data_IF_613260570449
#
_entry.id   IF_613260570449
#
_cell.length_a   1.000
_cell.length_b   1.000
_cell.length_c   1.000
_cell.angle_alpha   90.00
_cell.angle_beta   90.00
_cell.angle_gamma   90.00
#
_symmetry.space_group_name_H-M   'P 1'
#
loop_
_entity.id
_entity.type
_entity.pdbx_description
1 polymer ?
#
# COMPACT_ATOMS: atom_id res chain seq x y z
N UNK A 1 -23.77 0.53 -6.22
CA UNK A 1 -23.04 -0.51 -4.82
C UNK A 1 -24.03 -1.71 -4.23
N UNK A 2 -23.96 -2.63 -4.12
CA UNK A 2 -25.10 -3.68 -3.19
C UNK A 2 -24.40 -2.92 -1.89
N UNK A 3 -25.31 -2.82 -0.68
CA UNK A 3 -24.81 -3.09 0.19
C UNK A 3 -23.81 -3.96 1.36
N UNK A 4 -23.82 -4.98 0.34
CA UNK A 4 -23.48 -6.04 0.86
C UNK A 4 -21.44 -5.79 0.69
N UNK A 5 -21.92 -5.35 -0.44
CA UNK A 5 -20.30 -4.89 -0.96
C UNK A 5 -19.83 -3.86 -0.25
N UNK A 6 -20.77 -2.95 0.23
CA UNK A 6 -19.75 -1.92 1.46
C UNK A 6 -19.91 -2.27 2.54
N UNK A 7 -20.90 -3.12 3.40
CA UNK A 7 -20.26 -3.98 4.32
C UNK A 7 -18.50 -4.64 4.07
N UNK A 8 -18.60 -5.48 3.31
CA UNK A 8 -17.15 -5.82 3.31
C UNK A 8 -16.13 -4.98 3.06
N UNK A 9 -16.26 -3.98 2.38
CA UNK A 9 -14.89 -2.94 2.54
C UNK A 9 -14.68 -2.51 3.64
N UNK A 10 -15.73 -1.72 4.46
CA UNK A 10 -15.65 -1.53 5.66
C UNK A 10 -15.11 -2.36 6.42
N UNK A 11 -15.55 -4.01 6.83
CA UNK A 11 -14.96 -4.72 7.20
C UNK A 11 -13.21 -4.92 7.26
N UNK A 12 -13.04 -5.11 5.82
CA UNK A 12 -11.69 -4.76 5.19
C UNK A 12 -10.70 -3.58 5.48
N UNK A 13 -11.31 -2.09 5.80
CA UNK A 13 -10.72 -1.50 6.21
C UNK A 13 -10.08 -1.31 7.03
N UNK A 14 -11.47 -2.03 8.16
CA UNK A 14 -11.06 -2.01 9.40
C UNK A 14 -9.94 -3.09 9.95
N UNK A 15 -9.63 -4.65 9.20
CA UNK A 15 -8.44 -4.84 9.06
C UNK A 15 -7.27 -3.88 8.69
N UNK A 16 -7.35 -3.69 7.67
CA UNK A 16 -6.17 -2.77 6.97
C UNK A 16 -5.66 -1.63 8.42
N UNK A 17 -6.83 -1.14 9.09
CA UNK A 17 -6.49 -0.13 10.40
C UNK A 17 -5.79 -1.27 11.12
N UNK A 18 -6.59 -2.23 11.76
CA UNK A 18 -5.66 -3.02 12.64
C UNK A 18 -4.04 -3.23 12.18
N UNK A 19 -4.20 -3.38 11.00
CA UNK A 19 -2.30 -4.12 10.44
C UNK A 19 -1.89 -2.51 10.61
N UNK A 20 -1.74 -1.22 10.50
CA UNK A 20 -1.11 -0.07 10.41
C UNK A 20 -0.69 -0.47 12.29
N UNK A 21 -1.58 -0.79 12.72
CA UNK A 21 -1.63 -0.49 14.43
C UNK A 21 -0.32 -1.89 15.07
N UNK A 22 -0.72 -2.64 14.00
CA UNK A 22 0.83 -3.77 14.60
C UNK A 22 2.09 -3.43 14.08
N UNK A 23 1.78 -2.37 12.86
CA UNK A 23 3.02 -1.76 12.35
C UNK A 23 3.56 -0.62 13.29
N UNK A 24 2.72 -0.48 13.46
CA UNK A 24 3.26 1.01 14.66
C UNK A 24 3.90 0.75 15.91
N UNK A 25 2.94 -0.19 16.37
CA UNK A 25 3.49 -1.23 17.76
C UNK A 25 4.89 -1.92 17.57
N UNK A 26 5.40 -2.48 16.37
CA UNK A 26 6.27 -3.01 16.01
C UNK A 26 7.93 -1.97 15.74
N UNK A 27 7.47 -0.97 15.38
CA UNK A 27 8.39 0.15 15.22
C UNK A 27 8.47 1.28 15.64
N UNK A 28 7.44 1.86 16.36
CA UNK A 28 7.14 2.91 17.67
C UNK A 28 7.42 3.80 16.62
N UNK A 29 7.34 4.05 15.78
CA UNK A 29 6.97 4.76 15.01
C UNK A 29 6.36 4.99 13.56
N UNK A 30 5.85 5.56 12.68
CA UNK A 30 5.23 6.24 11.58
C UNK A 30 4.37 7.13 11.30
N UNK A 31 3.82 7.70 9.58
CA UNK A 31 2.88 8.52 9.75
C UNK A 31 1.17 7.90 10.06
N UNK A 32 0.66 7.72 10.99
CA UNK A 32 -0.55 7.22 11.29
C UNK A 32 -1.39 7.63 10.67
N UNK A 33 -1.58 9.41 11.06
CA UNK A 33 -3.20 10.72 10.44
C UNK A 33 -2.81 10.42 8.15
N UNK A 34 -1.81 10.59 7.96
CA UNK A 34 -1.77 10.31 6.60
C UNK A 34 -2.28 8.64 5.94
N UNK A 35 -1.89 7.88 6.69
CA UNK A 35 -2.11 6.61 6.71
C UNK A 35 -3.57 6.43 6.69
N UNK A 36 -3.91 6.36 8.17
CA UNK A 36 -5.76 6.29 8.11
C UNK A 36 -6.25 7.01 7.32
N UNK A 37 -5.77 8.08 6.75
CA UNK A 37 -6.84 9.13 6.09
C UNK A 37 -6.77 8.76 4.27
N UNK A 38 -6.12 8.26 4.24
CA UNK A 38 -6.40 6.95 2.89
C UNK A 38 -6.46 5.27 2.95
N UNK A 39 -6.99 4.84 3.91
CA UNK A 39 -7.35 3.35 4.30
C UNK A 39 -8.32 3.18 3.38
N UNK A 40 -9.59 3.77 3.86
CA UNK A 40 -10.83 3.48 2.69
C UNK A 40 -10.52 3.82 1.48
N UNK A 41 -10.20 4.22 0.82
CA UNK A 41 -10.38 4.29 -0.99
C UNK A 41 -8.86 3.75 -1.17
N UNK A 42 -7.79 3.18 -0.39
CA UNK A 42 -7.27 2.29 -1.28
C UNK A 42 -7.63 1.03 -0.82
N UNK A 43 -8.51 1.05 0.06
CA UNK A 43 -8.85 -0.77 0.10
C UNK A 43 -9.86 -0.48 -0.93
N UNK A 44 -10.92 0.52 -0.90
CA UNK A 44 -11.54 0.15 -2.36
C UNK A 44 -10.96 -0.01 -3.33
N UNK A 45 -10.03 0.59 -3.78
CA UNK A 45 -9.20 0.30 -5.17
C UNK A 45 -8.72 -1.03 -5.34
N UNK A 46 -8.07 -1.76 -4.21
CA UNK A 46 -7.43 -3.42 -4.50
C UNK A 46 -8.70 -4.26 -4.22
N UNK A 47 -9.73 -4.28 -3.20
CA UNK A 47 -10.79 -4.85 -3.37
C UNK A 47 -12.31 -4.98 -4.27
N UNK A 48 -12.16 -3.81 -4.90
CA UNK A 48 -13.74 -3.78 -5.58
C UNK A 48 -13.23 -2.93 -7.12
N UNK A 49 -11.94 -2.06 -7.18
CA UNK A 49 -11.93 -0.91 -8.13
C UNK A 49 -10.79 -2.03 -9.21
N UNK A 50 -9.61 -2.46 -8.88
CA UNK A 50 -8.09 -3.18 -9.66
C UNK A 50 -8.70 -4.36 -9.74
N UNK A 51 -7.91 -4.31 -11.29
CA UNK A 51 -7.52 -5.98 -11.32
C UNK A 51 -6.37 -6.36 -10.89
N UNK A 52 -6.08 -6.84 -10.31
CA UNK A 52 -4.75 -7.04 -9.92
C UNK A 52 -5.35 -8.89 -8.70
N UNK A 53 -3.58 -9.45 -9.47
CA UNK A 53 -3.57 -11.19 -8.44
C UNK A 53 -2.82 -11.33 -7.48
N UNK A 54 -2.91 -11.03 -6.43
CA UNK A 54 -1.55 -11.72 -5.64
C UNK A 54 -0.73 -12.68 -5.91
N UNK A 55 -1.39 -14.13 -6.64
CA UNK A 55 -0.46 -14.89 -6.69
C UNK A 55 0.15 -14.75 -7.85
N UNK A 56 0.08 -13.63 -9.06
CA UNK A 56 1.06 -13.20 -9.96
C UNK A 56 1.09 -11.66 -10.08
N UNK A 57 1.66 -11.39 -8.91
CA UNK A 57 2.57 -10.29 -8.96
C UNK A 57 2.33 -9.00 -9.86
N UNK A 58 3.23 -9.80 -10.79
CA UNK A 58 4.17 -9.32 -11.99
C UNK A 58 3.57 -9.08 -13.39
N UNK A 59 2.09 -9.69 -13.45
CA UNK A 59 1.10 -9.66 -14.39
C UNK A 59 1.04 -8.66 -15.15
N UNK A 60 1.00 -8.97 -16.61
CA UNK A 60 1.42 -7.81 -17.35
C UNK A 60 0.61 -6.87 -17.48
N UNK A 61 -1.10 -7.43 -17.81
CA UNK A 61 -2.34 -6.50 -17.73
C UNK A 61 -3.21 -6.03 -16.18
N UNK A 62 -2.37 -6.11 -15.77
CA UNK A 62 -2.69 -6.09 -13.85
C UNK A 62 -3.03 -4.33 -13.98
N UNK A 63 -3.65 -3.64 -12.95
CA UNK A 63 -3.98 -2.41 -12.76
C UNK A 63 -2.82 -2.06 -11.74
N UNK A 64 -1.58 -1.06 -11.82
CA UNK A 64 -0.71 -0.35 -11.58
C UNK A 64 -0.71 0.47 -10.41
N UNK A 65 -1.03 0.59 -9.00
CA UNK A 65 -1.15 1.50 -8.27
C UNK A 65 0.54 2.11 -7.79
N UNK A 66 0.61 3.53 -7.92
CA UNK A 66 1.80 3.88 -7.44
C UNK A 66 0.99 4.78 -6.02
N UNK A 67 1.95 5.11 -5.28
CA UNK A 67 1.70 5.68 -3.68
C UNK A 67 3.04 6.91 -4.08
N UNK A 68 2.31 7.82 -4.91
CA UNK A 68 3.32 9.26 -4.79
C UNK A 68 3.68 9.59 -3.33
N UNK A 69 2.58 9.35 -2.12
CA UNK A 69 3.16 9.86 -1.02
C UNK A 69 3.93 9.29 -0.04
N UNK A 70 4.54 8.74 -0.37
CA UNK A 70 5.59 8.06 -0.26
C UNK A 70 5.55 7.58 1.41
N UNK A 71 6.11 8.50 2.40
CA UNK A 71 5.49 8.23 3.90
C UNK A 71 4.40 8.06 4.22
N UNK A 72 2.90 7.68 3.35
CA UNK A 72 1.92 7.25 3.78
C UNK A 72 1.92 5.74 3.74
N UNK A 73 3.11 4.95 3.47
CA UNK A 73 3.54 3.46 3.05
C UNK A 73 2.74 2.06 3.82
N UNK A 74 2.37 2.87 5.24
CA UNK A 74 1.80 1.56 5.87
C UNK A 74 0.00 1.54 5.27
N UNK A 75 -0.15 2.81 4.50
CA UNK A 75 -1.67 2.01 4.20
C UNK A 75 -1.13 0.77 2.67
N UNK A 76 -0.35 1.68 1.98
CA UNK A 76 -0.05 0.08 1.37
C UNK A 76 0.69 -1.03 1.55
N UNK A 77 1.08 -0.98 2.54
CA UNK A 77 1.70 -2.69 3.19
C UNK A 77 0.82 -3.00 4.02
N UNK A 78 -0.34 -2.21 4.76
CA UNK A 78 -1.81 -3.02 5.24
C UNK A 78 -2.58 -3.66 4.31
N UNK A 79 -3.21 -3.03 3.08
CA UNK A 79 -3.77 -3.43 1.89
C UNK A 79 -3.30 -4.73 1.30
N UNK A 80 -1.94 -4.27 0.99
CA UNK A 80 -1.15 -5.85 0.59
C UNK A 80 -1.30 -7.26 1.38
N UNK A 81 -0.64 -6.67 2.41
CA UNK A 81 -0.85 -7.95 3.59
C UNK A 81 -2.24 -8.39 3.31
N UNK A 82 -2.91 -7.67 3.55
CA UNK A 82 -4.78 -8.19 3.77
C UNK A 82 -4.95 -8.77 2.46
N UNK A 83 -4.72 -8.23 1.37
CA UNK A 83 -5.02 -8.95 -0.33
C UNK A 83 -4.01 -9.98 -0.10
N UNK A 84 -3.03 -10.21 0.46
CA UNK A 84 -2.61 -11.64 0.31
C UNK A 84 -1.28 -11.56 -0.58
N UNK A 85 -0.37 -10.39 -0.61
CA UNK A 85 0.53 -10.19 -1.52
C UNK A 85 2.56 -11.03 -0.77
N UNK A 86 2.02 -10.66 0.60
CA UNK A 86 2.73 -11.53 1.19
C UNK A 86 2.26 -11.79 2.58
N UNK A 87 2.87 -13.08 3.36
CA UNK A 87 2.45 -13.28 5.14
C UNK A 87 2.18 -11.63 5.90
N UNK A 88 1.40 -11.87 6.67
CA UNK A 88 0.94 -10.57 7.60
C UNK A 88 1.79 -10.70 8.70
N UNK A 89 2.69 -11.66 8.90
CA UNK A 89 3.74 -11.62 10.04
C UNK A 89 4.90 -10.96 9.62
N UNK A 90 4.84 -10.48 8.49
CA UNK A 90 6.35 -9.72 7.75
C UNK A 90 6.00 -8.18 8.24
N UNK A 91 4.36 -7.47 8.21
CA UNK A 91 3.93 -6.62 9.61
C UNK A 91 4.70 -6.11 10.35
N UNK A 92 5.22 -7.26 11.29
CA UNK A 92 6.00 -6.78 12.58
C UNK A 92 7.59 -6.35 12.48
N UNK A 93 8.12 -6.59 11.25
CA UNK A 93 9.06 -5.92 10.45
C UNK A 93 9.32 -4.72 10.50
N UNK A 94 7.89 -3.86 10.34
CA UNK A 94 8.18 -2.54 9.77
C UNK A 94 9.30 -1.81 10.56
N UNK A 95 10.14 -1.33 9.57
CA UNK A 95 10.48 -0.17 10.22
C UNK A 95 12.08 -0.49 10.71
N UNK A 96 12.16 -1.93 10.64
CA UNK A 96 13.75 -2.59 11.58
C UNK A 96 14.07 -2.92 10.38
N UNK A 97 15.65 -2.45 10.77
CA UNK A 97 16.84 -3.01 10.30
C UNK A 97 16.53 -4.19 9.02
N UNK A 98 16.81 -4.05 8.15
CA UNK A 98 16.85 -5.65 6.88
C UNK A 98 15.37 -5.95 6.63
N UNK A 99 14.24 -5.09 6.69
CA UNK A 99 12.82 -5.16 7.06
C UNK A 99 12.88 -5.30 5.48
N UNK A 100 11.94 -5.84 4.92
CA UNK A 100 11.20 -5.17 3.49
C UNK A 100 10.41 -4.45 3.50
N UNK A 101 9.78 -4.33 4.64
CA UNK A 101 8.67 -2.96 4.94
C UNK A 101 9.77 -1.82 5.63
N UNK A 102 10.30 -0.70 4.57
CA UNK A 102 10.88 0.06 4.74
C UNK A 102 10.11 1.78 4.98
N UNK A 103 10.25 2.61 5.66
CA UNK A 103 9.53 3.68 5.98
C UNK A 103 8.42 4.87 5.00
N UNK A 104 9.42 3.86 3.54
CA UNK A 104 8.86 4.65 2.08
C UNK A 104 8.66 3.23 1.32
N UNK A 105 7.87 3.35 0.23
CA UNK A 105 7.83 2.24 -0.31
C UNK A 105 8.80 2.01 -1.50
N UNK A 106 9.82 0.65 -1.33
CA UNK A 106 10.72 0.31 -2.51
C UNK A 106 9.95 -1.09 -3.30
N UNK A 107 10.37 -0.80 -4.64
CA UNK A 107 9.80 -1.42 -5.42
C UNK A 107 10.43 -2.51 -6.05
N UNK A 108 11.80 -2.57 -5.45
CA UNK A 108 12.61 -4.07 -5.25
C UNK A 108 12.50 -4.98 -4.43
N UNK A 109 11.63 -4.64 -2.85
CA UNK A 109 11.58 -5.65 -1.93
C UNK A 109 10.44 -6.27 -1.53
N UNK A 110 9.25 -5.76 -2.12
CA UNK A 110 8.25 -6.12 -2.16
C UNK A 110 7.50 -6.32 -2.97
N UNK A 111 6.59 -7.55 -3.57
CA UNK A 111 5.62 -7.98 -4.69
C UNK A 111 5.05 -6.64 -4.38
N UNK A 112 4.04 -6.36 -5.14
CA UNK A 112 2.53 -5.29 -5.49
C UNK A 112 3.26 -3.88 -5.37
N UNK A 113 4.45 -3.78 -4.87
CA UNK A 113 4.55 -2.00 -4.87
C UNK A 113 5.69 -1.73 -6.41
N UNK A 114 4.97 -1.03 -7.09
CA UNK A 114 4.57 -0.53 -8.72
C UNK A 114 6.05 0.45 -8.71
N UNK A 115 6.17 1.14 -7.50
CA UNK A 115 7.17 2.28 -7.02
C UNK A 115 8.11 2.93 -5.99
N UNK A 116 8.71 3.00 -6.28
CA UNK A 116 10.06 3.78 -5.07
C UNK A 116 9.75 5.15 -4.88
N UNK A 117 9.23 5.25 -3.76
CA UNK A 117 8.88 6.80 -3.93
C UNK A 117 9.19 7.23 -1.92
N UNK A 118 9.31 8.75 -2.07
CA UNK A 118 9.56 9.49 -1.25
C UNK A 118 8.90 10.31 0.19
N UNK A 119 9.03 11.00 0.57
CA UNK A 119 8.32 11.87 1.71
C UNK A 119 7.69 12.99 0.47
N UNK A 120 8.52 13.57 -0.60
CA UNK A 120 7.71 14.47 -1.37
C UNK A 120 7.04 13.78 -2.43
N UNK A 121 5.94 13.79 -2.57
CA UNK A 121 5.27 13.53 -3.64
C UNK A 121 5.61 13.61 -5.17
N UNK A 122 5.74 12.74 -5.86
CA UNK A 122 6.23 13.08 -7.26
C UNK A 122 4.69 13.31 -8.27
N UNK A 123 4.82 14.92 -8.58
CA UNK A 123 3.81 15.73 -9.30
C UNK A 123 4.36 15.58 -11.14
N UNK A 124 5.36 15.00 -11.01
CA UNK A 124 6.18 14.90 -12.49
C UNK A 124 6.22 13.02 -13.09
N UNK A 125 5.52 12.42 -12.34
CA UNK A 125 5.50 11.03 -12.70
C UNK A 125 4.50 11.24 -14.10
N UNK A 126 3.62 11.83 -14.21
CA UNK A 126 2.41 12.41 -15.48
C UNK A 126 3.47 13.23 -16.25
N UNK A 127 4.33 13.58 -16.49
CA UNK A 127 4.90 13.96 -17.62
C UNK A 127 5.40 13.16 -18.48
N UNK A 128 4.80 13.41 -20.31
CA UNK A 128 4.83 12.93 -21.09
C UNK A 128 6.88 12.74 -21.02
N UNK A 129 6.76 11.29 -21.75
CA UNK A 129 8.70 11.23 -22.10
C UNK A 129 9.39 11.53 -22.68
N UNK A 130 8.88 13.38 -23.17
CA UNK A 130 9.37 13.64 -24.64
C UNK A 130 9.21 15.26 -23.74
N UNK A 131 9.16 15.44 -22.77
CA UNK A 131 9.63 16.82 -22.00
C UNK A 131 10.96 17.10 -21.98
N UNK A 132 11.74 16.98 -22.63
CA UNK A 132 13.08 17.73 -22.87
C UNK A 132 13.28 19.11 -21.67
N UNK A 133 13.42 18.98 -20.50
CA UNK A 133 14.27 20.45 -20.08
C UNK A 133 15.63 21.23 -20.40
#
# INVERSE_FOLDING_TARGET
MRRETIRCLKETAAKCRLNVVRMLRASGHGHIGGTYSSIDMVTALYFYKMNVNPEKPDWEDRDRFLLSAGHKSMVQYAVLAEKGYFPKEILDTYGHLHSKLAGHPNMHKLPGVEASTGAVPYTHLTLPPNSRV
#
